data_IF_696786070443
#
_entry.id   IF_696786070443
#
_cell.length_a   1.000
_cell.length_b   1.000
_cell.length_c   1.000
_cell.angle_alpha   90.00
_cell.angle_beta   90.00
_cell.angle_gamma   90.00
#
_symmetry.space_group_name_H-M   'P 1'
#
loop_
_entity.id
_entity.type
_entity.pdbx_description
1 polymer ?
#
# COMPACT_ATOMS: atom_id res chain seq x y z
N UNK A 1 7.95 -19.64 5.39
CA UNK A 1 6.97 -19.88 5.28
C UNK A 1 5.74 -19.46 6.06
N UNK A 2 5.72 -20.21 7.53
CA UNK A 2 4.92 -19.31 8.29
C UNK A 2 4.07 -18.36 8.76
N UNK A 3 5.13 -17.18 8.74
CA UNK A 3 4.51 -15.64 8.40
C UNK A 3 3.21 -15.37 7.49
N UNK A 4 3.87 -16.15 5.76
CA UNK A 4 2.85 -15.89 5.13
C UNK A 4 1.22 -16.44 4.93
N UNK A 5 1.07 -17.34 6.08
CA UNK A 5 0.03 -18.15 6.22
C UNK A 5 -1.04 -17.03 7.22
N UNK A 6 -0.50 -16.02 8.02
CA UNK A 6 -1.06 -15.33 8.80
C UNK A 6 -1.21 -14.19 7.69
N UNK A 7 -0.99 -13.60 7.09
CA UNK A 7 -1.05 -12.42 6.00
C UNK A 7 -2.34 -12.75 5.26
N UNK A 8 -2.21 -14.14 4.69
CA UNK A 8 -3.41 -14.28 3.89
C UNK A 8 -4.35 -14.47 4.93
N UNK A 9 -4.79 -15.07 5.74
CA UNK A 9 -5.72 -15.08 6.81
C UNK A 9 -6.37 -14.04 7.06
N UNK A 10 -5.20 -12.80 7.64
CA UNK A 10 -5.95 -11.61 7.81
C UNK A 10 -6.13 -10.62 6.73
N UNK A 11 -6.34 -10.95 5.54
CA UNK A 11 -6.27 -10.08 4.59
C UNK A 11 -7.80 -10.84 4.00
N UNK A 12 -7.72 -12.05 3.73
CA UNK A 12 -8.99 -13.15 2.93
C UNK A 12 -10.17 -12.37 3.69
N UNK A 13 -9.84 -12.68 5.15
CA UNK A 13 -11.17 -12.30 6.22
C UNK A 13 -11.68 -10.91 5.91
N UNK A 14 -10.97 -9.73 5.68
CA UNK A 14 -11.11 -8.57 5.30
C UNK A 14 -11.63 -8.35 3.75
N UNK A 15 -10.84 -8.50 2.76
CA UNK A 15 -10.96 -8.92 1.77
C UNK A 15 -11.13 -9.48 0.72
N UNK A 16 -12.18 -10.60 1.34
CA UNK A 16 -12.96 -11.94 0.55
C UNK A 16 -13.77 -11.50 -0.80
N UNK A 17 -14.41 -10.29 -1.20
CA UNK A 17 -15.08 -9.99 -1.92
C UNK A 17 -14.11 -9.33 -3.01
N UNK A 18 -13.38 -9.34 -2.71
CA UNK A 18 -12.01 -8.51 -3.93
C UNK A 18 -10.89 -9.21 -4.64
N UNK A 19 -10.72 -9.16 -5.37
CA UNK A 19 -9.03 -9.69 -5.79
C UNK A 19 -8.26 -8.69 -5.39
N UNK A 20 -6.82 -9.24 -4.92
CA UNK A 20 -6.00 -8.19 -4.20
C UNK A 20 -4.32 -8.93 -4.54
N UNK A 21 -3.37 -8.29 -4.42
CA UNK A 21 -2.48 -8.65 -4.25
C UNK A 21 -1.26 -8.10 -3.48
N UNK A 22 -0.78 -8.85 -3.07
CA UNK A 22 0.78 -8.10 -1.40
C UNK A 22 1.99 -8.53 -2.36
N UNK A 23 2.78 -7.74 -2.41
CA UNK A 23 4.10 -7.71 -2.53
C UNK A 23 4.91 -7.44 -1.74
N UNK A 24 5.83 -8.15 -0.92
CA UNK A 24 7.18 -7.92 0.19
C UNK A 24 7.86 -7.76 -0.97
N UNK A 25 8.56 -6.19 -0.55
CA UNK A 25 9.33 -5.94 -1.42
C UNK A 25 10.82 -6.62 -0.71
N UNK A 26 10.90 -6.78 0.39
CA UNK A 26 12.37 -7.39 1.40
C UNK A 26 12.83 -8.85 0.81
N UNK A 27 11.51 -9.26 0.62
CA UNK A 27 11.94 -10.97 0.47
C UNK A 27 11.80 -11.17 -0.95
N UNK A 28 10.82 -10.16 -2.11
CA UNK A 28 10.72 -10.42 -3.42
C UNK A 28 10.19 -11.72 -3.50
N UNK A 29 8.87 -11.56 -2.75
CA UNK A 29 7.92 -12.73 -3.38
C UNK A 29 6.30 -11.99 -2.86
N UNK A 30 5.42 -12.34 -3.50
CA UNK A 30 3.42 -11.48 -3.34
C UNK A 30 2.71 -13.23 -3.22
N UNK A 31 1.81 -12.69 -2.78
CA UNK A 31 0.41 -13.24 -2.37
C UNK A 31 -0.46 -13.22 -3.77
N UNK A 32 -1.07 -13.64 -4.23
CA UNK A 32 -2.30 -13.25 -4.88
C UNK A 32 -4.06 -14.06 -4.77
N UNK A 33 -4.87 -13.10 -4.33
CA UNK A 33 -6.17 -13.95 -3.97
C UNK A 33 -6.90 -13.47 -5.00
N UNK A 34 -7.54 -14.72 -5.61
CA UNK A 34 -8.28 -14.82 -6.83
C UNK A 34 -9.61 -14.49 -6.78
N UNK A 35 -10.69 -14.60 -5.31
CA UNK A 35 -11.82 -15.02 -5.00
C UNK A 35 -12.04 -15.93 -4.29
N UNK A 36 -10.71 -17.20 -4.52
CA UNK A 36 -11.21 -18.57 -4.15
C UNK A 36 -10.13 -18.67 -3.50
N UNK A 37 -8.73 -18.97 -4.40
CA UNK A 37 -7.47 -19.10 -3.82
C UNK A 37 -6.52 -18.35 -3.47
N UNK A 38 -5.17 -18.28 -2.70
CA UNK A 38 -4.37 -17.63 -2.47
C UNK A 38 -3.20 -18.34 -3.07
N UNK A 39 -2.61 -18.04 -4.03
CA UNK A 39 -0.82 -18.29 -4.42
C UNK A 39 0.05 -17.53 -3.94
N UNK A 40 1.06 -18.18 -3.76
CA UNK A 40 2.44 -17.84 -3.76
C UNK A 40 2.90 -17.42 -5.38
N UNK A 41 3.67 -15.60 -5.54
CA UNK A 41 4.09 -15.22 -6.72
C UNK A 41 5.59 -14.75 -6.71
N UNK A 42 6.77 -15.14 -7.75
CA UNK A 42 7.79 -14.67 -7.56
C UNK A 42 8.23 -14.01 -8.78
N UNK A 43 8.40 -12.54 -8.81
CA UNK A 43 8.43 -12.67 -9.80
C UNK A 43 10.37 -12.56 -10.01
N UNK A 44 10.56 -12.42 -11.84
CA UNK A 44 11.56 -12.21 -12.18
C UNK A 44 12.49 -11.03 -11.61
N UNK A 45 11.58 -10.07 -11.77
CA UNK A 45 12.26 -8.53 -11.81
C UNK A 45 11.96 -8.15 -10.48
N UNK A 46 12.83 -7.37 -9.66
CA UNK A 46 13.09 -6.56 -8.48
C UNK A 46 12.36 -5.66 -8.79
N UNK A 47 11.04 -5.84 -7.69
CA UNK A 47 10.10 -4.68 -8.03
C UNK A 47 10.51 -2.90 -7.38
N UNK A 48 10.71 -2.32 -8.70
CA UNK A 48 11.22 -1.04 -8.04
C UNK A 48 9.86 0.42 -8.13
N UNK A 49 9.77 0.99 -6.83
CA UNK A 49 8.50 1.70 -6.84
C UNK A 49 8.42 3.09 -7.64
N UNK A 50 9.82 3.59 -7.93
CA UNK A 50 9.95 4.65 -8.90
C UNK A 50 9.10 4.14 -9.99
N UNK A 51 9.28 3.16 -10.37
CA UNK A 51 9.02 2.37 -11.79
C UNK A 51 7.87 2.39 -12.04
N UNK A 52 7.42 1.94 -10.69
CA UNK A 52 6.10 1.78 -10.92
C UNK A 52 5.07 2.85 -10.63
N UNK A 53 5.26 4.12 -9.98
CA UNK A 53 4.46 4.84 -10.03
C UNK A 53 3.79 5.52 -11.60
N UNK A 54 4.83 5.22 -12.66
CA UNK A 54 4.73 5.54 -14.03
C UNK A 54 3.91 4.24 -14.41
N UNK A 55 3.54 3.44 -14.01
CA UNK A 55 2.83 2.63 -14.55
C UNK A 55 0.89 2.45 -13.57
N UNK A 56 0.97 3.19 -12.85
CA UNK A 56 -0.60 3.49 -12.40
C UNK A 56 -1.87 3.53 -13.51
N UNK A 57 -2.78 3.13 -13.06
CA UNK A 57 -3.63 3.38 -14.45
C UNK A 57 -4.00 4.63 -13.95
N UNK A 58 -5.00 5.03 -15.16
CA UNK A 58 -5.52 6.68 -14.82
C UNK A 58 -6.23 7.17 -14.04
N UNK A 59 -7.32 5.96 -13.68
CA UNK A 59 -7.68 5.65 -12.35
C UNK A 59 -7.30 5.97 -11.13
N UNK A 60 -5.97 5.08 -10.69
CA UNK A 60 -5.59 5.52 -9.87
C UNK A 60 -4.88 6.39 -9.48
N UNK A 61 -4.61 7.36 -10.50
CA UNK A 61 -4.27 8.97 -10.51
C UNK A 61 -5.10 9.46 -9.91
N UNK A 62 -6.44 9.84 -10.60
CA UNK A 62 -7.42 10.27 -10.28
C UNK A 62 -8.03 10.18 -8.59
N UNK A 63 -7.81 8.78 -8.23
CA UNK A 63 -7.79 8.52 -6.54
C UNK A 63 -6.91 9.13 -6.16
N UNK A 64 -5.70 9.16 -6.38
CA UNK A 64 -4.89 9.60 -5.63
C UNK A 64 -5.09 11.08 -5.50
N UNK A 65 -5.45 12.04 -6.68
CA UNK A 65 -5.59 13.56 -6.53
C UNK A 65 -6.93 13.53 -5.28
N UNK A 66 -7.39 12.87 -5.79
CA UNK A 66 -8.76 12.78 -4.57
C UNK A 66 -8.54 12.64 -3.01
N UNK A 67 -7.72 11.44 -3.11
CA UNK A 67 -6.75 11.34 -1.72
C UNK A 67 -6.33 12.87 -0.62
N UNK A 68 -4.95 13.28 -2.11
CA UNK A 68 -4.71 14.80 -1.36
C UNK A 68 -5.50 15.92 -1.15
N UNK A 69 -6.94 16.07 -2.16
CA UNK A 69 -7.33 16.95 -2.07
C UNK A 69 -8.12 16.77 -0.86
N UNK A 70 -8.73 15.72 -0.19
CA UNK A 70 -9.63 15.59 0.75
C UNK A 70 -8.88 15.62 2.35
N UNK A 71 -7.15 14.76 1.91
CA UNK A 71 -6.46 14.93 2.92
C UNK A 71 -6.23 16.83 3.71
N UNK A 72 -5.97 17.56 2.46
CA UNK A 72 -5.72 18.65 2.62
C UNK A 72 -7.02 19.54 3.30
N UNK A 73 -8.02 19.13 2.45
CA UNK A 73 -9.03 20.42 2.89
C UNK A 73 -9.60 19.90 4.65
N UNK A 74 -9.26 18.86 4.92
CA UNK A 74 -10.07 17.89 6.17
C UNK A 74 -9.09 18.56 7.20
N UNK A 75 -7.86 18.86 6.91
CA UNK A 75 -6.64 19.15 7.96
C UNK A 75 -6.80 20.76 8.28
N UNK A 76 -6.96 20.41 10.25
CA UNK A 76 -6.91 21.92 10.72
C UNK A 76 -5.24 22.20 10.72
N UNK A 77 -4.95 22.97 10.26
CA UNK A 77 -3.07 24.22 10.00
C UNK A 77 -2.70 24.06 11.90
N UNK A 78 -3.65 24.58 12.50
CA UNK A 78 -3.48 24.50 13.92
C UNK A 78 -2.86 23.29 14.65
N UNK A 79 -3.61 22.33 14.02
CA UNK A 79 -3.66 20.80 15.03
C UNK A 79 -2.47 20.15 14.11
N UNK A 80 -1.64 20.82 13.24
CA UNK A 80 -0.23 20.10 12.87
C UNK A 80 0.87 19.73 14.08
N UNK A 81 0.63 18.56 14.30
CA UNK A 81 1.99 18.07 15.32
C UNK A 81 2.87 16.95 14.08
N UNK A 82 3.87 17.30 13.80
CA UNK A 82 4.96 16.48 12.85
C UNK A 82 5.85 15.89 13.83
N UNK A 83 5.97 16.40 15.17
CA UNK A 83 6.68 15.42 16.40
C UNK A 83 5.83 14.04 16.18
N UNK A 84 4.54 14.19 16.85
CA UNK A 84 3.81 13.46 17.17
C UNK A 84 3.26 12.14 16.00
N UNK A 85 3.33 12.85 14.58
CA UNK A 85 3.34 11.76 13.17
C UNK A 85 4.67 11.49 13.08
N UNK A 86 5.47 11.62 13.20
CA UNK A 86 7.06 10.98 12.75
C UNK A 86 7.32 10.00 13.97
N UNK A 87 6.82 10.59 15.17
CA UNK A 87 6.57 9.32 16.10
C UNK A 87 6.02 7.99 15.95
N UNK A 88 4.18 8.28 15.28
CA UNK A 88 3.88 7.56 14.64
C UNK A 88 4.07 6.82 13.77
N UNK A 89 4.56 7.09 12.27
CA UNK A 89 4.87 7.03 11.27
C UNK A 89 5.80 7.48 10.67
N UNK A 90 6.90 6.82 11.32
CA UNK A 90 8.79 7.04 11.01
C UNK A 90 8.79 7.65 9.19
N UNK A 91 9.87 8.67 9.52
CA UNK A 91 10.29 9.58 7.83
C UNK A 91 10.07 7.82 6.61
N UNK A 92 10.82 7.35 6.97
CA UNK A 92 11.26 5.79 6.46
C UNK A 92 9.56 5.30 5.16
N UNK A 93 9.01 5.51 5.70
CA UNK A 93 7.63 5.10 5.46
C UNK A 93 7.04 5.82 4.84
N UNK A 94 7.26 7.59 4.92
CA UNK A 94 6.77 8.10 4.20
C UNK A 94 6.81 8.05 2.48
N UNK A 95 7.43 7.66 2.10
CA UNK A 95 7.81 7.16 0.51
C UNK A 95 6.47 6.60 -0.16
N UNK A 96 5.65 6.01 0.78
CA UNK A 96 4.62 5.00 0.41
C UNK A 96 3.26 5.70 0.38
N UNK A 97 3.37 7.14 1.49
CA UNK A 97 1.84 7.70 1.48
C UNK A 97 1.97 8.82 0.33
N UNK A 98 0.74 8.43 0.14
CA UNK A 98 0.07 9.15 -0.88
C UNK A 98 0.07 10.93 -0.92
N UNK A 99 -0.09 11.43 0.10
CA UNK A 99 -0.43 12.68 1.18
C UNK A 99 0.74 13.38 1.07
N UNK A 100 2.09 12.58 0.60
CA UNK A 100 3.30 13.15 0.97
C UNK A 100 4.16 13.81 -0.23
N UNK A 101 3.41 13.24 -1.38
CA UNK A 101 4.01 13.82 -2.24
C UNK A 101 3.05 14.61 -3.15
#
# INVERSE_FOLDING_TARGET
>A
MVKGKEVFKHFKDRYADQKWMIYDLKRHYGLFYDLENCEFFYPDEKFNLKQYQQKFHEEEINYQELWKSYFTKTNIKERKNIKLHVQHVPKRYWKYLTEKF
#
